data_IF_237018420383
#
_entry.id   IF_237018420383
#
_cell.length_a   1.000
_cell.length_b   1.000
_cell.length_c   1.000
_cell.angle_alpha   90.00
_cell.angle_beta   90.00
_cell.angle_gamma   90.00
#
_symmetry.space_group_name_H-M   'P 1'
#
loop_
_entity.id
_entity.type
_entity.pdbx_description
1 polymer ?
#
# COMPACT_ATOMS: atom_id res chain seq x y z
N UNK A 1 -2.13 1.37 -13.98
CA UNK A 1 -1.03 1.78 -14.47
C UNK A 1 -0.09 0.12 -14.67
N UNK A 2 -0.26 -0.02 -12.90
CA UNK A 2 0.51 -1.42 -12.88
C UNK A 2 0.21 -3.14 -13.54
N UNK A 3 -0.91 -2.81 -13.51
CA UNK A 3 -1.57 -3.74 -14.66
C UNK A 3 -1.37 -3.91 -15.91
N UNK A 4 -0.51 -2.90 -16.50
CA UNK A 4 -0.11 -2.50 -17.74
C UNK A 4 1.09 -2.56 -17.67
N UNK A 5 1.95 -2.86 -16.60
CA UNK A 5 3.56 -2.75 -16.97
C UNK A 5 3.86 -3.97 -17.45
N UNK A 6 4.74 -4.25 -18.13
CA UNK A 6 5.69 -5.45 -18.00
C UNK A 6 6.33 -6.23 -17.20
N UNK A 7 5.60 -7.13 -16.97
CA UNK A 7 6.06 -7.95 -16.23
C UNK A 7 5.32 -8.65 -14.82
N UNK A 8 3.97 -7.46 -15.15
CA UNK A 8 3.24 -7.44 -13.83
C UNK A 8 1.92 -7.48 -13.95
N UNK A 9 0.85 -8.12 -13.39
CA UNK A 9 -0.34 -8.59 -13.50
C UNK A 9 -1.17 -8.59 -12.53
N UNK A 10 -2.11 -7.66 -12.56
CA UNK A 10 -3.22 -7.00 -11.58
C UNK A 10 -3.91 -8.43 -11.12
N UNK A 11 -4.07 -9.17 -9.55
CA UNK A 11 -4.73 -10.09 -9.47
C UNK A 11 -5.93 -9.84 -8.73
N UNK A 12 -5.74 -9.08 -7.30
CA UNK A 12 -6.80 -8.39 -6.67
C UNK A 12 -6.37 -7.09 -6.16
N UNK A 13 -7.75 -6.02 -6.30
CA UNK A 13 -8.21 -4.38 -5.84
C UNK A 13 -8.94 -5.06 -4.61
N UNK A 14 -8.23 -3.86 -3.76
CA UNK A 14 -9.01 -3.38 -2.36
C UNK A 14 -9.92 -2.55 -2.58
N UNK A 15 -11.07 -2.22 -1.83
CA UNK A 15 -11.67 -0.92 -1.90
C UNK A 15 -11.20 0.62 -1.86
N UNK A 16 -11.11 1.67 -1.85
CA UNK A 16 -10.37 2.35 -1.43
C UNK A 16 -10.87 2.72 0.09
N UNK A 17 -9.51 3.39 1.01
CA UNK A 17 -10.10 3.88 2.54
C UNK A 17 -9.66 4.78 2.85
N UNK A 18 -10.28 5.78 3.57
CA UNK A 18 -10.25 6.99 3.94
C UNK A 18 -9.51 6.99 5.70
N UNK A 19 -8.66 7.53 5.76
CA UNK A 19 -7.85 7.62 7.22
C UNK A 19 -7.57 9.20 7.22
N UNK A 20 -7.97 9.80 8.61
CA UNK A 20 -7.62 11.46 8.91
C UNK A 20 -5.68 11.09 8.87
N UNK A 21 -5.60 12.42 8.65
CA UNK A 21 -4.37 12.55 8.76
C UNK A 21 -3.79 13.16 9.98
N UNK A 22 -2.48 12.61 10.06
CA UNK A 22 -2.28 12.66 11.43
C UNK A 22 -1.06 14.14 11.04
N UNK A 23 -1.11 14.54 13.01
CA UNK A 23 -0.66 15.99 14.01
C UNK A 23 -1.21 16.72 13.56
N UNK A 24 -2.95 16.80 13.33
CA UNK A 24 -3.31 18.03 13.59
C UNK A 24 -3.43 19.14 13.02
N UNK A 25 -2.70 18.81 11.49
CA UNK A 25 -2.96 19.94 10.56
C UNK A 25 -3.95 20.17 9.53
N UNK A 26 -4.43 20.86 9.23
CA UNK A 26 -5.28 21.26 8.63
C UNK A 26 -5.03 20.78 7.07
N UNK A 27 -5.10 19.45 6.13
CA UNK A 27 -4.61 18.88 5.50
C UNK A 27 -5.69 18.30 5.20
N UNK A 28 -5.77 17.65 3.83
CA UNK A 28 -6.77 16.17 3.40
C UNK A 28 -6.42 15.06 4.37
N UNK A 29 -7.44 14.27 4.77
CA UNK A 29 -7.46 12.72 4.80
C UNK A 29 -6.63 11.90 3.68
N UNK A 30 -6.02 10.37 4.20
CA UNK A 30 -5.26 10.04 3.30
C UNK A 30 -6.29 8.90 2.81
N UNK A 31 -5.94 8.81 1.21
CA UNK A 31 -6.92 7.80 0.73
C UNK A 31 -5.65 6.81 0.05
N UNK A 32 -6.24 5.25 0.66
CA UNK A 32 -5.56 3.98 0.38
C UNK A 32 -5.94 2.78 -0.12
N UNK A 33 -5.59 1.92 -0.77
CA UNK A 33 -6.22 0.38 -1.19
C UNK A 33 -4.56 -0.34 -1.31
N UNK A 34 -5.22 -1.24 -1.40
CA UNK A 34 -3.97 -2.28 -1.54
C UNK A 34 -4.48 -2.98 -2.52
N UNK A 35 -3.39 -3.79 -3.10
CA UNK A 35 -3.27 -4.45 -4.71
C UNK A 35 -2.77 -5.37 -4.80
N UNK A 36 -3.13 -6.60 -5.12
CA UNK A 36 -2.23 -7.67 -5.15
C UNK A 36 -1.86 -8.37 -6.59
N UNK A 37 -0.55 -8.26 -6.84
CA UNK A 37 -0.02 -8.46 -8.03
C UNK A 37 0.66 -9.74 -8.34
N UNK A 38 0.52 -10.23 -9.89
CA UNK A 38 1.43 -11.49 -10.17
C UNK A 38 2.64 -10.71 -10.85
N UNK A 39 3.96 -11.10 -10.54
CA UNK A 39 4.84 -10.41 -11.45
C UNK A 39 6.26 -11.61 -11.15
N UNK A 40 7.03 -11.18 -12.50
CA UNK A 40 8.15 -11.70 -13.01
C UNK A 40 9.28 -11.01 -12.38
N UNK A 41 8.95 -9.53 -12.27
CA UNK A 41 10.09 -9.17 -11.42
C UNK A 41 11.07 -9.34 -10.39
N UNK A 42 11.76 -9.27 -9.74
CA UNK A 42 12.48 -9.44 -8.55
C UNK A 42 12.43 -8.14 -7.39
N UNK A 43 12.23 -8.60 -6.26
CA UNK A 43 11.72 -7.25 -5.76
C UNK A 43 12.18 -6.16 -5.96
N UNK A 44 13.92 -5.87 -5.71
CA UNK A 44 14.57 -4.30 -5.92
C UNK A 44 14.12 -3.94 -7.65
N UNK A 45 13.86 -4.51 -8.84
CA UNK A 45 13.29 -4.40 -9.75
C UNK A 45 12.10 -4.39 -9.99
N UNK A 46 11.22 -4.69 -9.28
CA UNK A 46 9.88 -4.33 -8.76
C UNK A 46 9.66 -2.93 -7.84
N UNK A 47 10.47 -2.68 -7.45
CA UNK A 47 10.91 -1.36 -6.45
C UNK A 47 11.08 -0.08 -7.71
N UNK A 48 11.88 -0.45 -8.28
CA UNK A 48 12.56 0.51 -9.38
C UNK A 48 11.42 0.99 -10.01
N UNK A 49 10.41 -0.01 -10.70
CA UNK A 49 9.57 -0.18 -11.57
C UNK A 49 8.01 0.66 -10.76
N UNK A 50 8.26 0.40 -9.57
CA UNK A 50 7.30 0.94 -8.95
C UNK A 50 7.61 3.25 -8.37
N UNK A 51 8.86 3.18 -8.25
CA UNK A 51 9.44 4.55 -7.86
C UNK A 51 9.38 5.03 -9.46
N UNK A 52 9.25 4.73 -10.80
CA UNK A 52 9.44 5.27 -11.81
C UNK A 52 7.46 5.23 -12.16
N UNK A 53 6.46 4.60 -11.66
CA UNK A 53 5.16 5.47 -11.67
C UNK A 53 4.93 6.37 -10.58
N UNK A 54 5.19 6.22 -9.55
CA UNK A 54 5.58 7.59 -8.49
C UNK A 54 5.84 8.76 -9.84
N UNK A 55 7.19 8.14 -9.88
CA UNK A 55 7.70 9.77 -10.79
C UNK A 55 6.44 10.06 -12.05
N UNK A 56 6.05 9.31 -12.45
CA UNK A 56 5.44 9.37 -13.57
C UNK A 56 3.71 10.21 -13.23
N UNK A 57 3.47 9.68 -12.39
CA UNK A 57 2.79 10.48 -11.78
C UNK A 57 2.35 11.52 -11.79
N UNK A 58 3.58 11.81 -10.63
CA UNK A 58 4.05 13.03 -9.95
C UNK A 58 4.26 14.29 -11.10
N UNK A 59 5.24 13.59 -11.71
CA UNK A 59 5.27 14.49 -13.11
C UNK A 59 4.12 15.13 -13.84
N UNK A 60 3.09 14.85 -13.96
CA UNK A 60 2.04 14.99 -14.99
C UNK A 60 0.71 15.92 -13.84
N UNK A 61 1.20 15.67 -12.86
CA UNK A 61 0.83 16.70 -11.92
C UNK A 61 1.32 17.40 -11.27
N UNK A 62 2.51 17.81 -11.98
CA UNK A 62 3.42 18.57 -11.22
C UNK A 62 3.02 20.48 -11.03
N UNK A 63 2.38 20.72 -12.53
CA UNK A 63 1.97 22.12 -12.03
C UNK A 63 0.38 22.16 -11.14
N UNK A 64 -0.35 21.21 -10.89
CA UNK A 64 -1.84 20.81 -10.52
C UNK A 64 -1.21 21.16 -8.90
N UNK A 65 -0.43 20.57 -8.24
CA UNK A 65 -0.45 20.34 -6.65
C UNK A 65 0.65 20.32 -6.30
N UNK A 66 1.43 21.54 -6.88
CA UNK A 66 2.58 22.04 -5.52
C UNK A 66 2.77 21.82 -4.38
N UNK A 67 1.67 22.46 -3.70
CA UNK A 67 0.97 22.43 -2.57
C UNK A 67 0.39 21.35 -1.71
N UNK A 68 0.21 20.99 -2.59
CA UNK A 68 -0.79 19.12 -1.82
C UNK A 68 0.17 18.15 -1.78
N UNK A 69 -0.80 17.31 -1.10
CA UNK A 69 0.22 16.24 -0.90
C UNK A 69 0.54 15.03 -1.78
N UNK A 70 1.91 14.23 -1.89
CA UNK A 70 1.93 13.59 -2.70
C UNK A 70 0.58 12.84 -3.29
N UNK A 71 0.97 12.89 -5.16
CA UNK A 71 -0.01 12.36 -6.01
C UNK A 71 -0.30 10.99 -5.50
N UNK A 72 0.87 10.24 -5.20
CA UNK A 72 0.60 8.69 -5.25
C UNK A 72 1.93 8.42 -4.48
N UNK A 73 2.15 7.26 -3.55
CA UNK A 73 2.97 6.70 -2.72
C UNK A 73 2.81 4.89 -2.96
N UNK A 74 3.64 4.44 -3.58
CA UNK A 74 3.82 2.83 -4.09
C UNK A 74 4.61 2.24 -2.92
N UNK A 75 3.80 1.13 -2.02
CA UNK A 75 4.91 0.90 -0.78
C UNK A 75 4.88 -1.23 -1.34
N UNK A 76 5.53 -1.86 -1.16
CA UNK A 76 5.89 -3.09 -1.41
C UNK A 76 5.61 -3.56 0.30
N UNK A 77 4.14 -4.20 0.40
CA UNK A 77 4.04 -4.67 1.75
C UNK A 77 4.90 -6.20 1.95
N UNK A 78 4.32 -7.17 0.96
CA UNK A 78 4.83 -8.15 0.80
C UNK A 78 5.13 -8.82 -0.56
N UNK A 79 6.13 -9.73 -0.34
CA UNK A 79 6.83 -10.13 -1.63
C UNK A 79 7.01 -11.78 -1.60
N UNK A 80 5.18 -12.49 -1.36
CA UNK A 80 5.82 -13.30 -1.34
C UNK A 80 5.99 -14.44 0.40
N UNK A 81 6.54 -14.95 0.64
CA UNK A 81 7.49 -15.23 2.12
C UNK A 81 8.78 -14.79 2.04
N UNK A 82 9.33 -14.18 0.61
CA UNK A 82 10.14 -13.44 1.09
C UNK A 82 10.92 -12.23 2.72
N UNK A 83 11.64 -12.45 3.08
CA UNK A 83 11.87 -11.60 4.10
C UNK A 83 13.45 -11.01 3.96
N UNK A 84 13.18 -9.39 3.83
CA UNK A 84 14.34 -8.69 3.20
C UNK A 84 14.04 -7.64 4.07
N UNK A 85 15.51 -7.23 4.27
CA UNK A 85 15.89 -6.25 5.41
C UNK A 85 16.90 -5.50 5.15
N UNK A 86 16.73 -4.54 4.11
CA UNK A 86 17.78 -3.68 3.43
C UNK A 86 17.50 -1.97 3.42
N UNK A 87 18.55 -1.63 2.81
CA UNK A 87 18.44 -0.21 3.14
C UNK A 87 17.69 0.37 1.83
N UNK A 88 17.09 -0.46 0.87
CA UNK A 88 16.59 -0.30 -0.38
C UNK A 88 15.02 -0.75 -0.02
N UNK A 89 15.26 -1.49 0.65
CA UNK A 89 13.98 -2.05 0.50
C UNK A 89 13.17 -3.08 2.03
N UNK A 90 12.71 -3.29 2.77
CA UNK A 90 12.69 -4.35 3.86
C UNK A 90 10.81 -4.79 3.74
N UNK A 91 10.89 -6.25 3.79
CA UNK A 91 9.34 -6.79 3.60
C UNK A 91 9.81 -7.76 4.35
N UNK A 92 8.46 -8.17 5.20
CA UNK A 92 7.55 -7.14 4.99
C UNK A 92 7.45 -6.07 5.59
N UNK A 93 6.64 -4.88 5.09
CA UNK A 93 7.04 -3.43 5.18
C UNK A 93 6.80 -3.18 7.19
N UNK A 94 7.78 -2.77 7.51
CA UNK A 94 7.92 -2.77 8.78
C UNK A 94 6.82 -2.34 9.76
N UNK A 95 5.94 -1.36 9.06
CA UNK A 95 4.90 -0.97 10.19
C UNK A 95 3.43 -0.89 9.63
N UNK A 96 3.40 -2.55 8.41
CA UNK A 96 1.79 -2.72 8.32
C UNK A 96 1.38 -3.29 9.02
N UNK A 97 2.11 -3.78 9.90
CA UNK A 97 0.88 -5.06 11.08
C UNK A 97 0.42 -3.30 12.13
N UNK A 98 0.59 -2.29 11.76
CA UNK A 98 0.62 -1.59 12.98
C UNK A 98 -0.07 -0.57 12.18
N UNK A 99 -1.05 -0.68 11.11
CA UNK A 99 -1.69 0.29 10.42
C UNK A 99 -3.06 -0.26 9.49
N UNK A 100 -4.25 0.43 10.56
CA UNK A 100 -5.29 -0.02 9.79
C UNK A 100 -5.61 -0.11 7.97
N UNK A 101 -5.04 1.18 7.86
CA UNK A 101 -5.37 1.28 6.43
C UNK A 101 -4.36 1.07 5.29
N UNK A 102 -3.48 -0.08 6.16
CA UNK A 102 -3.05 -1.03 5.29
C UNK A 102 -3.55 -2.44 5.78
N UNK A 103 -3.98 -3.32 6.87
CA UNK A 103 -4.49 -4.06 7.27
C UNK A 103 -5.82 -4.14 6.67
N UNK A 104 -6.37 -3.29 7.04
CA UNK A 104 -7.95 -3.31 6.22
C UNK A 104 -8.40 -3.16 5.19
N UNK A 105 -7.22 -2.56 4.17
CA UNK A 105 -7.71 -3.16 2.35
C UNK A 105 -6.96 -4.51 2.28
N UNK A 106 -5.88 -4.85 3.05
CA UNK A 106 -5.32 -5.77 2.84
C UNK A 106 -6.34 -7.43 2.89
N UNK A 107 -6.74 -7.24 4.52
CA UNK A 107 -7.95 -8.11 4.69
C UNK A 107 -9.11 -8.64 3.91
N UNK A 108 -9.49 -7.42 2.72
CA UNK A 108 -10.52 -7.56 1.81
C UNK A 108 -10.20 -8.75 1.03
N UNK A 109 -8.85 -8.80 0.46
CA UNK A 109 -7.87 -9.30 -0.46
C UNK A 109 -7.52 -10.62 0.19
N UNK A 110 -7.42 -10.66 1.85
CA UNK A 110 -7.26 -12.27 1.89
C UNK A 110 -6.71 -11.77 3.88
N UNK A 111 -8.13 -12.30 4.56
CA UNK A 111 -7.95 -11.98 5.37
C UNK A 111 -7.54 -12.67 6.91
N UNK A 112 -6.92 -14.46 5.61
CA UNK A 112 -6.56 -15.66 6.50
C UNK A 112 -4.67 -15.31 6.40
N UNK A 113 -4.21 -13.89 5.12
CA UNK A 113 -2.83 -13.95 4.74
C UNK A 113 -1.82 -14.15 5.98
N UNK A 114 -1.22 -14.91 6.16
CA UNK A 114 -0.09 -14.71 7.46
C UNK A 114 1.21 -13.98 7.11
N UNK A 115 1.28 -13.14 8.27
CA UNK A 115 2.65 -12.46 7.87
C UNK A 115 3.95 -12.92 8.46
N UNK A 116 4.92 -13.10 7.87
CA UNK A 116 5.80 -13.92 8.20
C UNK A 116 6.32 -13.42 9.56
N UNK A 117 6.50 -13.93 10.88
CA UNK A 117 7.14 -13.19 12.00
C UNK A 117 5.75 -12.06 12.83
N UNK A 118 4.47 -12.14 12.21
CA UNK A 118 3.59 -11.57 13.23
C UNK A 118 2.37 -12.21 13.19
N UNK A 119 2.04 -13.20 12.43
CA UNK A 119 0.52 -13.35 12.37
C UNK A 119 -0.37 -13.17 11.15
N UNK A 120 -1.36 -13.69 11.45
CA UNK A 120 -2.89 -13.27 10.25
C UNK A 120 -3.05 -11.88 10.36
N UNK A 121 -3.52 -11.44 8.84
CA UNK A 121 -4.14 -10.29 8.91
C UNK A 121 -5.33 -9.98 9.95
N UNK A 122 -6.21 -10.91 9.73
CA UNK A 122 -7.48 -10.78 10.91
C UNK A 122 -7.03 -10.87 12.04
N UNK A 123 -6.25 -11.11 12.71
CA UNK A 123 -5.35 -11.40 14.15
C UNK A 123 -5.05 -9.82 13.79
N UNK A 124 -4.10 -9.40 13.04
CA UNK A 124 -3.49 -7.96 13.66
C UNK A 124 -4.32 -6.98 13.48
N UNK A 125 -5.42 -6.99 12.65
CA UNK A 125 -6.47 -5.69 12.24
C UNK A 125 -7.28 -5.84 13.98
N UNK A 126 -7.61 -6.83 14.26
CA UNK A 126 -7.79 -6.54 15.76
C UNK A 126 -7.15 -5.90 16.68
N UNK A 127 -5.78 -6.06 16.62
CA UNK A 127 -5.30 -5.04 17.53
C UNK A 127 -5.10 -3.60 17.35
N UNK A 128 -5.71 -3.35 15.91
CA UNK A 128 -5.60 -1.39 15.56
C UNK A 128 -6.78 -1.66 15.17
N UNK A 129 -8.02 -1.96 16.24
CA UNK A 129 -9.25 -1.53 15.62
C UNK A 129 -9.77 -0.40 16.19
N UNK A 130 -9.37 0.57 16.61
CA UNK A 130 -9.38 1.66 17.80
C UNK A 130 -8.55 2.98 16.58
N UNK A 131 -7.98 2.71 15.74
CA UNK A 131 -7.71 3.35 14.88
C UNK A 131 -9.00 3.89 13.27
N UNK A 132 -8.92 5.08 13.41
CA UNK A 132 -10.03 5.68 12.73
C UNK A 132 -10.08 5.26 10.99
N UNK A 133 -10.67 4.49 10.77
CA UNK A 133 -10.59 4.46 9.06
C UNK A 133 -12.41 4.06 8.32
N UNK A 134 -12.57 4.66 7.53
CA UNK A 134 -13.87 4.51 6.37
C UNK A 134 -13.18 4.07 5.07
N UNK A 135 -14.11 2.85 5.31
CA UNK A 135 -14.10 2.31 3.67
C UNK A 135 -14.97 3.11 2.36
N UNK A 136 -14.41 3.60 1.32
CA UNK A 136 -15.29 4.38 0.45
C UNK A 136 -16.02 3.42 -0.20
N UNK A 137 -17.63 3.74 -0.85
CA UNK A 137 -18.54 3.16 -1.88
C UNK A 137 -17.50 3.20 -2.93
N UNK A 138 -17.65 1.82 -3.34
CA UNK A 138 -17.61 2.02 -5.20
C UNK A 138 -17.84 2.55 -6.09
N UNK A 139 -17.93 3.09 -6.95
CA UNK A 139 -18.20 3.74 -7.79
C UNK A 139 -18.85 3.21 -9.17
#
# INVERSE_FOLDING_TARGET
>A
QIGSTTGCKLVHTSSFYQSPALGGVAQADFINAVIEIRTDLDPISLLGTLLEIEKNFGRNRLNEVRWGPRSLDCDILLYGDLQIDSEQLTVPHPRMTQRAFVLKPLAEIDSQLNIANFGTVSALLSSVSNQLIQKLPKE
#
